data_IF_656529580068
#
_entry.id   IF_656529580068
#
_cell.length_a   1.000
_cell.length_b   1.000
_cell.length_c   1.000
_cell.angle_alpha   90.00
_cell.angle_beta   90.00
_cell.angle_gamma   90.00
#
_symmetry.space_group_name_H-M   'P 1'
#
loop_
_entity.id
_entity.type
_entity.pdbx_description
1 polymer ?
#
# COMPACT_ATOMS: atom_id res chain seq x y z
N UNK A 1 -22.11 16.29 -1.61
CA UNK A 1 -20.82 15.00 -1.69
C UNK A 1 -20.65 14.24 -0.13
N UNK A 2 -20.81 13.14 -1.02
CA UNK A 2 -20.67 11.84 0.23
C UNK A 2 -19.37 11.56 -0.05
N UNK A 3 -18.93 10.59 0.76
CA UNK A 3 -17.60 9.62 0.74
C UNK A 3 -17.58 8.65 1.42
N UNK A 4 -17.03 7.98 0.26
CA UNK A 4 -17.05 6.29 0.79
C UNK A 4 -15.70 6.28 1.05
N UNK A 5 -15.38 5.01 2.21
CA UNK A 5 -14.01 4.34 2.06
C UNK A 5 -13.92 3.32 1.97
N UNK A 6 -12.99 3.10 1.42
CA UNK A 6 -12.84 0.82 1.33
C UNK A 6 -11.38 0.16 1.51
N UNK A 7 -11.73 -0.62 1.80
CA UNK A 7 -10.40 -1.11 2.06
C UNK A 7 -10.69 -2.84 1.75
N UNK A 8 -9.47 -3.86 2.18
CA UNK A 8 -9.61 -5.63 2.16
C UNK A 8 -9.12 -5.67 2.80
N UNK A 9 -8.94 -6.90 3.42
CA UNK A 9 -8.13 -7.43 4.44
C UNK A 9 -7.91 -8.98 4.63
N UNK A 10 -7.10 -9.71 4.65
CA UNK A 10 -6.90 -11.19 4.32
C UNK A 10 -5.72 -11.70 5.48
N UNK A 11 -5.94 -12.25 6.76
CA UNK A 11 -4.85 -12.76 7.61
C UNK A 11 -4.21 -11.61 8.04
N UNK A 12 -4.92 -10.52 8.70
CA UNK A 12 -4.27 -9.37 9.27
C UNK A 12 -3.51 -9.14 10.49
N UNK A 13 -3.91 -9.86 11.35
CA UNK A 13 -3.30 -10.32 12.31
C UNK A 13 -2.14 -11.20 12.07
N UNK A 14 -1.98 -12.16 11.69
CA UNK A 14 -0.85 -13.41 10.75
C UNK A 14 -0.38 -12.74 10.44
N UNK A 15 -0.07 -11.98 9.68
CA UNK A 15 0.81 -11.37 8.59
C UNK A 15 1.30 -10.19 9.73
N UNK A 16 0.49 -9.36 10.52
CA UNK A 16 0.99 -8.26 11.45
C UNK A 16 0.67 -6.94 10.67
N UNK A 17 -0.66 -6.94 9.52
CA UNK A 17 -0.89 -5.73 8.61
C UNK A 17 -1.50 -4.91 9.83
N UNK A 18 -0.84 -3.49 9.89
CA UNK A 18 -2.04 -1.92 11.08
C UNK A 18 -3.13 -1.90 9.99
N UNK A 19 -4.00 -3.21 9.60
CA UNK A 19 -5.35 -2.87 9.13
C UNK A 19 -6.61 -1.88 10.13
N UNK A 20 -5.79 -2.07 11.45
CA UNK A 20 -6.94 -1.25 12.52
C UNK A 20 -6.70 -0.09 11.88
N UNK A 21 -5.40 0.29 12.23
CA UNK A 21 -4.99 1.47 12.08
C UNK A 21 -4.70 2.37 10.59
N UNK A 22 -4.75 1.41 9.39
CA UNK A 22 -5.00 1.78 8.27
C UNK A 22 -6.75 2.09 8.23
N UNK A 23 -8.02 1.54 9.28
CA UNK A 23 -9.06 1.72 8.69
C UNK A 23 -9.19 2.89 9.34
N UNK A 24 -8.88 3.20 10.84
CA UNK A 24 -8.92 4.62 11.51
C UNK A 24 -8.59 5.96 10.80
N UNK A 25 -7.70 5.15 10.05
CA UNK A 25 -6.46 6.62 9.27
C UNK A 25 -7.47 7.49 8.55
N UNK A 26 -8.47 7.08 7.80
CA UNK A 26 -9.61 7.30 6.78
C UNK A 26 -10.58 7.64 7.63
N UNK A 27 -11.03 6.84 8.55
CA UNK A 27 -12.27 6.97 8.87
C UNK A 27 -13.06 8.52 8.62
N UNK A 28 -12.15 9.24 9.21
CA UNK A 28 -12.72 10.64 10.05
C UNK A 28 -13.26 11.56 7.98
N UNK A 29 -12.79 10.60 6.89
CA UNK A 29 -12.82 11.45 5.63
C UNK A 29 -14.18 10.92 5.60
N UNK A 30 -14.42 9.74 5.88
CA UNK A 30 -15.74 8.92 5.22
C UNK A 30 -17.05 9.01 5.75
N UNK A 31 -18.21 9.06 4.92
CA UNK A 31 -19.67 9.23 5.60
C UNK A 31 -19.88 7.70 5.44
N UNK A 32 -18.99 6.55 4.91
CA UNK A 32 -19.52 5.13 5.05
C UNK A 32 -17.98 4.36 4.76
N UNK A 33 -17.29 3.40 4.95
CA UNK A 33 -16.72 2.62 5.15
C UNK A 33 -16.67 1.17 4.78
N UNK A 34 -16.44 0.58 3.56
CA UNK A 34 -16.56 -0.66 2.88
C UNK A 34 -15.56 -1.33 3.59
N UNK A 35 -15.66 -2.47 4.07
CA UNK A 35 -14.23 -3.46 4.71
C UNK A 35 -14.31 -4.94 3.91
N UNK A 36 -13.95 -5.42 2.88
CA UNK A 36 -14.23 -6.48 2.54
C UNK A 36 -12.62 -7.40 3.58
N UNK A 37 -13.48 -7.99 4.00
CA UNK A 37 -12.74 -9.32 4.92
C UNK A 37 -12.76 -10.74 3.79
N UNK A 38 -11.33 -11.06 3.49
CA UNK A 38 -11.61 -12.80 3.31
C UNK A 38 -11.74 -13.84 4.24
N UNK A 39 -11.76 -14.78 3.99
CA UNK A 39 -11.96 -16.03 4.82
C UNK A 39 -10.34 -15.97 5.30
N UNK A 40 -9.94 -15.86 6.88
CA UNK A 40 -8.75 -15.51 7.35
C UNK A 40 -8.97 -17.14 8.99
N UNK A 41 -7.31 -17.42 8.71
CA UNK A 41 -6.97 -18.52 9.59
C UNK A 41 -6.79 -17.87 11.05
N UNK A 42 -7.16 -16.30 10.96
CA UNK A 42 -6.79 -15.83 12.40
C UNK A 42 -8.04 -15.13 13.04
N UNK A 43 -8.24 -13.89 13.96
CA UNK A 43 -8.86 -13.28 14.29
C UNK A 43 -9.38 -11.95 13.78
N UNK A 44 -9.13 -12.07 12.30
CA UNK A 44 -9.06 -10.87 11.71
C UNK A 44 -10.14 -10.46 11.43
N UNK A 45 -11.36 -10.71 11.07
CA UNK A 45 -12.78 -10.78 11.37
C UNK A 45 -13.37 -10.22 12.37
N UNK A 46 -12.97 -10.90 13.85
CA UNK A 46 -13.53 -10.13 14.51
C UNK A 46 -12.47 -9.08 15.21
N UNK A 47 -11.56 -8.70 15.03
CA UNK A 47 -10.83 -7.44 15.12
C UNK A 47 -10.81 -6.38 14.40
N UNK A 48 -11.78 -6.53 12.45
CA UNK A 48 -12.56 -5.29 12.04
C UNK A 48 -13.66 -5.21 13.08
N UNK A 49 -14.51 -6.15 13.60
CA UNK A 49 -15.67 -6.00 14.07
C UNK A 49 -15.85 -5.28 15.38
N UNK A 50 -14.90 -5.20 15.67
CA UNK A 50 -14.08 -4.50 17.39
C UNK A 50 -14.24 -2.98 17.07
N UNK A 51 -14.09 -2.47 15.69
CA UNK A 51 -13.55 -0.95 15.61
C UNK A 51 -15.04 -0.92 15.92
N UNK A 52 -15.17 0.06 16.76
CA UNK A 52 -16.71 0.69 17.16
C UNK A 52 -16.91 1.68 15.92
N UNK A 53 -17.57 1.82 15.41
CA UNK A 53 -18.66 2.65 14.11
C UNK A 53 -19.28 2.53 13.89
N UNK A 54 -20.41 2.98 13.62
CA UNK A 54 -21.53 2.96 12.53
C UNK A 54 -21.59 3.40 11.05
N UNK A 55 -20.48 3.69 10.37
CA UNK A 55 -20.27 3.94 9.07
C UNK A 55 -19.48 3.05 8.66
N UNK A 56 -18.82 1.82 9.36
CA UNK A 56 -18.11 0.95 8.85
C UNK A 56 -19.52 -0.12 8.26
N UNK A 57 -19.12 -1.21 7.30
CA UNK A 57 -19.82 -2.06 6.07
C UNK A 57 -18.96 -2.89 6.60
N UNK A 58 -19.01 -4.23 6.74
CA UNK A 58 -18.35 -5.25 6.73
C UNK A 58 -18.68 -6.34 5.54
N UNK A 59 -18.10 -7.00 4.40
CA UNK A 59 -18.79 -7.91 3.54
C UNK A 59 -17.52 -8.87 3.63
N UNK A 60 -17.92 -10.13 3.78
CA UNK A 60 -17.27 -11.51 4.03
C UNK A 60 -17.17 -12.08 2.60
N UNK A 61 -16.26 -12.38 2.12
CA UNK A 61 -15.77 -12.95 0.89
C UNK A 61 -15.27 -14.08 1.15
N UNK A 62 -15.25 -15.06 0.27
CA UNK A 62 -14.20 -16.44 -0.17
C UNK A 62 -13.32 -16.07 -1.12
N UNK A 63 -12.19 -15.70 -0.80
CA UNK A 63 -11.07 -15.27 -1.73
C UNK A 63 -10.66 -16.31 -3.05
N UNK A 64 -11.01 -16.11 -4.21
CA UNK A 64 -10.31 -16.92 -5.27
C UNK A 64 -8.84 -17.08 -5.40
N UNK A 65 -8.56 -18.17 -4.37
CA UNK A 65 -7.00 -18.66 -4.77
C UNK A 65 -6.10 -18.67 -5.53
N UNK A 66 -6.89 -19.38 -7.02
CA UNK A 66 -6.67 -19.14 -8.06
C UNK A 66 -6.27 -18.11 -8.83
N UNK A 67 -6.79 -17.02 -8.60
CA UNK A 67 -6.29 -15.86 -9.23
C UNK A 67 -4.79 -14.87 -8.82
N UNK A 68 -4.04 -15.66 -8.55
CA UNK A 68 -2.74 -15.15 -7.42
C UNK A 68 -2.11 -14.01 -8.59
N UNK A 69 -1.78 -14.17 -9.81
CA UNK A 69 -0.83 -14.17 -10.44
C UNK A 69 -1.09 -12.41 -11.17
N UNK A 70 0.17 -12.05 -10.68
CA UNK A 70 0.33 -10.33 -10.86
C UNK A 70 -0.66 -9.52 -9.89
N UNK A 71 -0.99 -10.53 -8.82
CA UNK A 71 -1.73 -9.89 -7.75
C UNK A 71 -2.87 -9.40 -8.07
N UNK A 72 -3.33 -9.98 -9.26
CA UNK A 72 -5.15 -10.11 -10.09
C UNK A 72 -5.92 -10.39 -8.58
N UNK A 73 -5.80 -11.17 -7.71
CA UNK A 73 -6.99 -11.28 -6.75
C UNK A 73 -7.32 -10.20 -5.72
N UNK A 74 -6.19 -9.42 -5.56
CA UNK A 74 -6.15 -7.93 -4.76
C UNK A 74 -7.25 -7.36 -5.38
N UNK A 75 -7.00 -7.06 -6.68
CA UNK A 75 -7.88 -5.89 -7.37
C UNK A 75 -9.62 -6.63 -7.40
N UNK A 76 -9.41 -7.89 -7.88
CA UNK A 76 -10.66 -8.33 -7.64
C UNK A 76 -11.51 -8.14 -6.77
N UNK A 77 -10.86 -7.96 -5.42
CA UNK A 77 -11.48 -8.12 -3.76
C UNK A 77 -11.84 -6.35 -3.30
N UNK A 78 -10.98 -5.42 -4.38
CA UNK A 78 -10.77 -4.19 -3.89
C UNK A 78 -12.10 -3.81 -4.95
N UNK A 79 -12.35 -4.19 -6.36
CA UNK A 79 -13.31 -4.08 -7.04
C UNK A 79 -14.44 -4.30 -6.55
N UNK A 80 -14.80 -5.66 -5.45
CA UNK A 80 -15.64 -6.02 -4.76
C UNK A 80 -16.03 -4.80 -3.92
N UNK A 81 -15.15 -4.64 -2.97
CA UNK A 81 -15.42 -3.25 -2.20
C UNK A 81 -15.99 -2.06 -2.63
N UNK A 82 -15.51 -1.50 -3.54
CA UNK A 82 -15.92 -0.48 -4.11
C UNK A 82 -17.19 -0.59 -4.88
N UNK A 83 -17.85 -1.49 -5.31
CA UNK A 83 -19.02 -1.84 -5.79
C UNK A 83 -20.26 -1.29 -4.76
N UNK A 84 -19.74 -1.56 -3.36
CA UNK A 84 -20.56 -1.59 -2.14
C UNK A 84 -20.42 -0.08 -2.00
N UNK A 85 -19.68 0.93 -2.77
CA UNK A 85 -19.67 2.03 -2.34
C UNK A 85 -20.87 3.39 -2.83
N UNK A 86 -20.86 4.26 -1.85
CA UNK A 86 -22.56 4.68 -2.23
C UNK A 86 -22.28 6.13 -2.74
N UNK A 87 -21.04 6.62 -2.22
CA UNK A 87 -20.49 8.02 -2.47
C UNK A 87 -20.37 8.48 -3.49
N UNK A 88 -19.92 9.96 -4.29
CA UNK A 88 -19.59 10.47 -4.83
C UNK A 88 -17.55 10.23 -4.72
N UNK A 89 -16.92 10.19 -3.85
CA UNK A 89 -15.60 9.97 -3.92
C UNK A 89 -15.19 8.66 -3.09
N UNK A 90 -14.38 8.26 -3.50
CA UNK A 90 -14.43 6.89 -3.25
C UNK A 90 -12.47 7.53 -2.17
N UNK A 91 -12.53 6.95 -0.83
CA UNK A 91 -10.93 6.74 -0.43
C UNK A 91 -10.32 5.33 -0.34
N UNK A 92 -9.74 4.82 -0.94
CA UNK A 92 -9.09 3.85 -0.72
C UNK A 92 -7.94 4.01 0.55
N UNK A 93 -7.73 2.81 1.15
CA UNK A 93 -6.20 2.41 1.57
C UNK A 93 -6.02 1.24 1.85
N UNK A 94 -5.05 0.64 1.69
CA UNK A 94 -4.20 -0.76 1.67
C UNK A 94 -3.96 -0.93 3.13
N UNK A 95 -4.21 -2.52 3.14
CA UNK A 95 -3.75 -3.03 4.95
C UNK A 95 -2.74 -2.61 5.81
N UNK A 96 -1.64 -1.84 5.14
CA UNK A 96 -0.24 -1.57 5.66
C UNK A 96 0.00 0.00 5.24
N UNK A 97 -1.48 0.33 4.95
CA UNK A 97 -1.38 2.12 4.52
C UNK A 97 -2.09 2.78 5.86
N UNK A 98 -1.52 4.02 6.02
CA UNK A 98 -2.08 5.05 6.87
C UNK A 98 -1.72 6.27 6.09
N UNK A 99 -3.06 7.06 6.56
CA UNK A 99 -3.18 8.69 6.22
C UNK A 99 -2.40 9.25 7.29
N UNK A 100 -1.64 9.95 7.40
CA UNK A 100 -1.46 11.03 8.56
C UNK A 100 -2.66 11.65 8.95
N UNK A 101 -3.17 12.03 10.20
CA UNK A 101 -4.06 13.09 10.21
C UNK A 101 -3.94 14.49 9.95
N UNK A 102 -2.89 14.81 9.99
CA UNK A 102 -2.50 16.11 9.67
C UNK A 102 -2.93 16.39 7.80
N UNK A 103 -2.85 16.04 7.22
CA UNK A 103 -3.43 15.27 5.93
C UNK A 103 -4.96 15.54 5.25
N UNK A 104 -5.91 15.10 5.95
CA UNK A 104 -7.21 14.79 6.80
C UNK A 104 -8.07 16.49 5.78
N UNK A 105 -7.55 17.27 6.06
CA UNK A 105 -8.24 18.92 6.32
C UNK A 105 -7.80 19.03 4.53
N UNK A 106 -6.24 18.62 4.14
CA UNK A 106 -5.77 18.93 2.77
C UNK A 106 -6.76 18.01 1.70
N UNK A 107 -6.79 16.44 2.03
CA UNK A 107 -7.82 16.17 1.53
C UNK A 107 -9.33 16.51 1.16
N UNK A 108 -9.89 16.99 1.87
CA UNK A 108 -11.34 17.16 2.37
C UNK A 108 -11.34 18.66 1.39
N UNK A 109 -10.66 19.24 1.57
CA UNK A 109 -10.15 20.57 0.69
C UNK A 109 -10.39 20.61 -0.49
N UNK A 110 -9.46 19.22 -1.44
CA UNK A 110 -9.19 18.92 -2.39
C UNK A 110 -10.06 18.42 -2.71
N UNK A 111 -10.54 17.22 -2.56
CA UNK A 111 -12.09 16.68 -2.42
C UNK A 111 -12.95 17.66 -3.27
N UNK A 112 -13.57 18.66 -2.04
CA UNK A 112 -14.53 19.44 -2.49
C UNK A 112 -13.91 20.74 -3.32
N UNK A 113 -12.66 20.89 -3.84
CA UNK A 113 -12.15 21.68 -4.66
C UNK A 113 -12.64 21.13 -6.17
N UNK A 114 -12.41 19.62 -6.21
CA UNK A 114 -12.24 19.07 -7.73
C UNK A 114 -13.53 18.57 -7.92
N UNK A 115 -14.34 18.86 -6.91
CA UNK A 115 -16.31 17.82 -7.16
C UNK A 115 -16.71 18.25 -8.37
N UNK A 116 -16.70 19.75 -8.80
CA UNK A 116 -17.40 19.58 -10.10
C UNK A 116 -16.65 19.79 -11.11
N UNK A 117 -15.67 19.52 -10.97
CA UNK A 117 -14.61 19.17 -12.64
C UNK A 117 -14.15 18.13 -12.95
N UNK A 118 -14.89 17.55 -13.74
CA UNK A 118 -15.35 16.39 -14.37
C UNK A 118 -14.09 15.69 -14.98
N UNK A 119 -13.01 16.76 -15.67
CA UNK A 119 -11.70 16.25 -15.92
C UNK A 119 -10.76 15.96 -14.61
N UNK A 120 -10.93 16.04 -13.37
CA UNK A 120 -10.26 15.37 -12.59
C UNK A 120 -11.26 14.64 -11.76
N UNK A 121 -10.47 12.87 -11.65
CA UNK A 121 -11.08 12.12 -11.26
C UNK A 121 -10.37 10.99 -10.46
N UNK A 122 -9.29 11.68 -10.24
CA UNK A 122 -8.59 11.58 -8.56
C UNK A 122 -8.00 12.18 -7.99
N UNK A 123 -7.55 12.06 -6.84
CA UNK A 123 -5.89 12.73 -6.53
C UNK A 123 -5.20 11.62 -6.01
N UNK A 124 -4.16 12.07 -6.52
CA UNK A 124 -2.73 11.34 -6.26
C UNK A 124 -1.75 11.54 -4.60
N UNK A 125 -1.62 11.27 -3.83
CA UNK A 125 -0.52 11.23 -2.87
C UNK A 125 1.19 10.78 -3.10
N UNK A 126 1.73 11.31 -2.56
CA UNK A 126 3.17 11.01 -2.10
C UNK A 126 3.37 9.78 -1.53
N UNK A 127 4.73 8.92 -1.27
CA UNK A 127 4.87 7.60 -0.69
C UNK A 127 5.38 7.71 0.35
N UNK A 128 5.53 7.58 1.62
CA UNK A 128 6.43 7.56 2.53
C UNK A 128 6.87 6.11 2.74
N UNK A 129 7.72 4.87 1.96
CA UNK A 129 7.78 3.58 2.28
C UNK A 129 8.76 3.34 3.76
N UNK A 130 7.89 3.03 4.74
CA UNK A 130 8.85 2.11 6.06
C UNK A 130 9.55 1.07 5.41
N UNK A 131 10.53 0.92 6.02
CA UNK A 131 11.40 -0.08 6.09
C UNK A 131 12.14 -0.93 7.18
N UNK A 132 11.83 -2.00 7.57
CA UNK A 132 12.84 -2.41 8.84
C UNK A 132 12.16 -2.50 9.81
N UNK A 133 11.96 -1.12 10.05
CA UNK A 133 11.56 -0.22 11.37
C UNK A 133 10.63 0.73 11.17
N UNK A 134 10.27 1.11 12.16
CA UNK A 134 9.01 3.02 11.84
C UNK A 134 10.63 3.86 11.74
N UNK A 135 11.79 3.42 12.45
CA UNK A 135 12.66 4.94 12.03
C UNK A 135 13.59 5.13 10.71
N UNK A 136 13.05 3.84 9.73
CA UNK A 136 13.87 4.11 8.38
C UNK A 136 12.84 4.12 7.55
N UNK A 137 13.19 5.31 6.32
CA UNK A 137 12.21 5.10 4.66
C UNK A 137 13.10 4.76 3.87
N UNK A 138 12.33 4.18 2.38
CA UNK A 138 13.22 4.59 1.30
C UNK A 138 13.26 5.30 0.37
N UNK A 139 14.44 5.90 -0.06
CA UNK A 139 14.58 6.98 -0.77
C UNK A 139 14.85 6.18 -2.42
N UNK A 140 14.92 5.06 -2.61
CA UNK A 140 15.42 4.96 -3.79
C UNK A 140 13.60 5.34 -4.76
N UNK A 141 13.48 6.27 -5.18
CA UNK A 141 11.84 6.56 -5.99
C UNK A 141 11.65 5.94 -7.37
N UNK A 142 12.42 4.90 -7.54
CA UNK A 142 12.65 3.99 -8.84
C UNK A 142 12.15 2.55 -8.53
N UNK A 143 12.94 2.10 -7.24
CA UNK A 143 12.10 0.75 -7.00
C UNK A 143 10.46 0.86 -5.72
N UNK A 144 10.60 2.51 -5.72
CA UNK A 144 9.52 2.23 -4.63
C UNK A 144 8.34 3.23 -5.15
N UNK A 145 7.47 3.17 -5.77
CA UNK A 145 6.50 3.75 -6.25
C UNK A 145 6.10 5.10 -5.35
N UNK A 146 6.74 6.68 -6.00
CA UNK A 146 6.38 7.68 -5.31
C UNK A 146 4.98 8.43 -5.25
N UNK A 147 4.15 8.07 -6.15
CA UNK A 147 2.95 8.49 -5.94
C UNK A 147 1.61 7.73 -6.52
N UNK A 148 0.54 7.94 -6.11
CA UNK A 148 -0.53 6.65 -6.11
C UNK A 148 -2.03 7.50 -6.06
N UNK A 149 -2.95 7.43 -6.66
CA UNK A 149 -4.32 7.69 -6.90
C UNK A 149 -4.60 6.67 -5.12
N UNK A 150 -4.83 7.71 -4.31
CA UNK A 150 -5.86 7.01 -2.57
C UNK A 150 -7.01 7.51 -2.79
N UNK A 151 -7.37 8.78 -3.57
CA UNK A 151 -9.21 9.08 -3.71
C UNK A 151 -9.27 9.15 -5.53
N UNK A 152 -10.51 8.55 -5.52
CA UNK A 152 -11.16 8.53 -6.71
C UNK A 152 -12.56 8.92 -6.95
N UNK A 153 -13.04 10.06 -7.78
CA UNK A 153 -13.98 9.81 -7.86
C UNK A 153 -15.20 8.60 -8.12
N UNK A 154 -16.47 7.96 -7.56
CA UNK A 154 -16.66 6.74 -8.08
C UNK A 154 -17.44 6.62 -8.84
N UNK A 155 -17.01 6.54 -10.24
CA UNK A 155 -18.14 5.98 -11.40
C UNK A 155 -17.39 4.13 -11.75
N UNK A 156 -18.65 4.42 -12.81
CA UNK A 156 -18.97 2.89 -12.99
C UNK A 156 -17.41 2.18 -13.74
N UNK A 157 -16.79 3.33 -14.10
CA UNK A 157 -15.57 3.16 -15.84
C UNK A 157 -14.86 2.52 -15.26
N UNK A 158 -14.58 3.40 -13.41
CA UNK A 158 -13.02 3.37 -12.62
C UNK A 158 -13.05 1.86 -12.01
N UNK A 159 -11.99 1.03 -12.31
CA UNK A 159 -11.75 -0.34 -11.63
C UNK A 159 -9.99 -0.22 -11.08
N UNK A 160 -10.21 -0.78 -9.88
CA UNK A 160 -8.83 -1.25 -9.24
C UNK A 160 -8.24 -2.40 -10.13
N UNK A 161 -6.63 -2.31 -10.73
CA UNK A 161 -5.93 -2.73 -11.56
C UNK A 161 -4.51 -3.38 -10.81
N UNK A 162 -4.20 -4.43 -11.46
CA UNK A 162 -2.86 -4.91 -11.25
C UNK A 162 -3.48 -5.46 -9.46
N UNK A 163 -2.36 -4.97 -8.28
CA UNK A 163 -1.95 -5.35 -7.46
C UNK A 163 -3.04 -4.89 -6.13
N UNK A 164 -3.88 -3.83 -6.98
CA UNK A 164 -4.30 -2.72 -6.42
C UNK A 164 -4.53 -1.92 -6.29
N UNK A 165 -3.03 -1.39 -6.10
CA UNK A 165 -2.12 -0.32 -6.10
C UNK A 165 -2.55 0.78 -6.71
N UNK A 166 -3.11 0.79 -8.08
CA UNK A 166 -3.84 1.72 -9.38
C UNK A 166 -5.09 1.20 -9.35
N UNK A 167 -5.62 2.76 -10.20
CA UNK A 167 -7.07 2.65 -11.07
C UNK A 167 -6.87 2.99 -12.29
N UNK A 168 -8.05 2.26 -12.59
CA UNK A 168 -7.99 2.93 -14.62
C UNK A 168 -9.07 2.91 -14.96
N UNK A 169 -9.65 3.06 -16.16
CA UNK A 169 -10.44 3.03 -16.51
C UNK A 169 -11.12 1.67 -17.49
N UNK A 170 -12.06 0.53 -17.56
CA UNK A 170 -12.36 -0.61 -17.79
C UNK A 170 -11.61 -0.72 -19.15
N UNK A 171 -11.73 0.37 -20.01
CA UNK A 171 -10.77 0.11 -21.17
C UNK A 171 -9.18 0.11 -21.27
N UNK A 172 -8.57 0.54 -20.05
CA UNK A 172 -7.40 0.20 -19.59
C UNK A 172 -6.58 1.33 -19.52
N UNK A 173 -6.91 2.45 -20.01
CA UNK A 173 -6.60 3.91 -19.86
C UNK A 173 -6.60 4.35 -18.46
N UNK A 174 -5.46 4.96 -17.80
CA UNK A 174 -5.29 6.01 -16.95
C UNK A 174 -6.23 7.07 -16.32
N UNK A 175 -6.74 6.75 -14.96
CA UNK A 175 -7.49 8.05 -14.58
C UNK A 175 -6.97 9.29 -14.51
N UNK A 176 -7.76 10.50 -14.71
CA UNK A 176 -6.65 12.01 -14.56
C UNK A 176 -6.61 12.34 -13.03
N UNK A 177 -5.73 12.15 -12.54
CA UNK A 177 -5.66 11.94 -10.94
C UNK A 177 -4.58 13.51 -11.00
N UNK A 178 -5.20 14.53 -9.97
CA UNK A 178 -4.56 16.06 -9.53
C UNK A 178 -3.39 15.63 -8.36
N UNK A 179 -2.02 15.88 -8.26
CA UNK A 179 -1.42 16.11 -6.87
C UNK A 179 -1.89 16.77 -6.35
N UNK A 180 -1.82 16.62 -5.02
CA UNK A 180 -2.08 16.78 -4.13
C UNK A 180 -1.20 17.08 -3.33
N UNK A 181 -0.86 17.79 -1.98
CA UNK A 181 0.11 17.89 -0.95
C UNK A 181 -0.27 17.29 0.63
N UNK A 182 -0.51 15.76 0.37
CA UNK A 182 -0.19 14.84 1.20
C UNK A 182 -0.08 13.64 0.78
N UNK A 183 0.43 12.84 1.45
CA UNK A 183 1.38 11.46 1.53
C UNK A 183 0.85 10.43 2.60
N UNK A 184 0.96 9.31 2.00
CA UNK A 184 0.77 7.79 2.51
C UNK A 184 1.87 7.21 3.40
N UNK A 185 1.85 6.92 4.23
CA UNK A 185 2.83 5.87 4.91
C UNK A 185 2.56 4.56 4.86
N UNK A 186 3.42 4.25 3.90
CA UNK A 186 3.73 2.36 3.99
C UNK A 186 4.42 1.62 4.94
N UNK A 187 3.71 0.76 5.82
CA UNK A 187 4.28 -0.21 6.05
C UNK A 187 4.28 -1.98 5.67
N UNK A 188 4.41 -1.92 4.76
CA UNK A 188 4.68 -3.13 4.36
C UNK A 188 5.79 -3.92 4.30
N UNK A 189 6.65 -3.21 5.10
CA UNK A 189 7.91 -3.61 4.98
C UNK A 189 8.72 -4.10 6.63
N UNK A 190 7.51 -3.12 7.56
CA UNK A 190 7.87 -2.76 8.80
C UNK A 190 7.32 -3.80 9.59
N UNK A 191 8.13 -4.95 10.41
CA UNK A 191 7.44 -6.49 10.60
C UNK A 191 8.22 -6.71 11.80
N UNK A 192 7.86 -7.30 12.77
CA UNK A 192 8.84 -8.27 13.13
C UNK A 192 9.37 -9.42 12.30
N UNK A 193 10.46 -10.00 12.58
CA UNK A 193 11.76 -10.74 11.85
C UNK A 193 11.09 -12.02 11.30
N UNK A 194 10.01 -12.70 12.84
CA UNK A 194 9.66 -13.93 12.29
C UNK A 194 8.58 -13.96 11.52
N UNK A 195 7.72 -13.19 11.68
CA UNK A 195 6.69 -12.46 10.66
C UNK A 195 6.74 -12.24 9.34
N UNK A 196 8.28 -11.37 9.10
CA UNK A 196 8.37 -10.89 7.96
C UNK A 196 9.02 -12.25 6.30
N UNK A 197 10.01 -13.40 7.80
CA UNK A 197 9.93 -14.12 6.84
C UNK A 197 8.64 -15.47 6.28
N UNK A 198 7.63 -15.44 7.61
CA UNK A 198 6.49 -16.06 7.30
C UNK A 198 5.52 -15.40 5.87
N UNK A 199 5.70 -13.89 6.17
CA UNK A 199 5.23 -13.38 4.86
C UNK A 199 5.62 -13.74 3.53
N UNK A 200 7.10 -13.79 3.84
CA UNK A 200 7.79 -13.75 2.25
C UNK A 200 7.24 -15.43 1.81
N UNK A 201 7.15 -16.05 2.77
CA UNK A 201 7.38 -17.41 2.52
C UNK A 201 5.61 -17.76 1.70
N UNK A 202 5.03 -17.07 2.24
CA UNK A 202 3.19 -17.14 1.89
C UNK A 202 2.98 -16.10 0.68
N UNK A 203 3.71 -14.78 0.98
CA UNK A 203 3.33 -13.85 -0.75
C UNK A 203 4.03 -14.21 -1.28
N UNK A 204 5.27 -14.87 -1.48
CA UNK A 204 5.65 -15.59 -2.36
C UNK A 204 4.64 -16.78 -3.03
N UNK A 205 3.78 -17.08 -2.48
CA UNK A 205 2.75 -18.27 -2.99
C UNK A 205 1.60 -17.52 -3.69
N UNK A 206 1.28 -15.71 -3.34
CA UNK A 206 0.45 -15.12 -3.98
C UNK A 206 0.99 -14.98 -5.38
N UNK A 207 2.16 -14.78 -5.84
CA UNK A 207 2.49 -13.71 -6.69
C UNK A 207 3.57 -14.43 -8.05
N UNK A 208 3.91 -16.07 -7.18
CA UNK A 208 4.96 -17.00 -7.77
C UNK A 208 4.15 -18.28 -7.93
N UNK A 209 4.26 -18.90 -9.12
CA UNK A 209 3.41 -20.69 -8.89
C UNK A 209 4.57 -21.63 -8.60
N UNK A 210 3.72 -22.92 -7.98
CA UNK A 210 4.26 -23.71 -7.17
C UNK A 210 5.99 -24.23 -7.75
N UNK A 211 6.07 -24.28 -9.37
CA UNK A 211 7.48 -24.41 -9.49
C UNK A 211 8.45 -23.49 -9.42
N UNK A 212 7.86 -22.08 -9.48
CA UNK A 212 9.16 -21.05 -9.20
C UNK A 212 9.34 -20.70 -7.68
N UNK A 213 8.60 -21.50 -6.97
CA UNK A 213 8.87 -21.50 -5.39
C UNK A 213 10.07 -22.61 -5.09
N UNK A 214 9.54 -23.54 -5.80
CA UNK A 214 10.86 -24.80 -5.72
C UNK A 214 12.23 -24.36 -6.12
N UNK A 215 12.40 -23.78 -6.98
CA UNK A 215 13.57 -23.40 -7.67
C UNK A 215 14.21 -22.17 -6.81
N UNK A 216 13.97 -21.35 -6.24
CA UNK A 216 14.45 -20.23 -5.44
C UNK A 216 14.08 -20.33 -4.00
N UNK A 217 15.21 -21.07 -3.54
CA UNK A 217 15.19 -21.26 -1.63
C UNK A 217 15.35 -19.54 -1.38
N UNK A 218 14.70 -19.40 -0.24
CA UNK A 218 14.95 -18.13 0.22
C UNK A 218 16.14 -17.90 0.81
N UNK A 219 16.98 -17.28 0.04
CA UNK A 219 17.89 -17.06 0.70
C UNK A 219 18.38 -15.92 1.65
N UNK A 220 17.70 -16.61 3.35
CA UNK A 220 18.32 -15.94 4.45
C UNK A 220 18.64 -14.82 4.74
N UNK A 221 18.59 -13.66 3.61
CA UNK A 221 18.15 -11.81 3.94
C UNK A 221 16.54 -11.69 4.56
N UNK A 222 16.50 -11.06 5.88
CA UNK A 222 15.39 -10.78 6.23
C UNK A 222 14.47 -9.57 5.81
N UNK A 223 15.82 -8.62 5.10
CA UNK A 223 15.83 -7.63 4.89
C UNK A 223 17.33 -7.19 3.42
N UNK A 224 16.42 -7.09 2.13
CA UNK A 224 17.61 -7.45 1.01
C UNK A 224 17.38 -5.60 0.10
N UNK A 225 16.95 -4.87 0.74
CA UNK A 225 17.11 -3.13 -0.06
C UNK A 225 17.26 -2.02 0.63
N UNK A 226 18.75 -2.63 1.27
CA UNK A 226 19.49 -1.47 2.65
C UNK A 226 20.08 -0.59 1.85
N UNK A 227 20.20 -0.38 0.25
CA UNK A 227 21.11 0.40 -0.24
C UNK A 227 20.53 2.02 0.04
N UNK A 228 19.20 2.35 0.40
CA UNK A 228 18.83 3.39 -0.27
C UNK A 228 17.94 3.94 1.31
N UNK A 229 18.23 3.59 2.36
CA UNK A 229 17.84 3.64 3.43
C UNK A 229 17.79 5.20 4.23
N UNK A 230 17.19 6.08 4.75
CA UNK A 230 16.96 7.19 5.48
C UNK A 230 16.41 7.34 6.45
N UNK A 231 16.63 8.08 7.57
CA UNK A 231 15.99 8.17 8.96
C UNK A 231 14.88 8.76 8.74
N UNK A 232 13.84 8.58 9.18
CA UNK A 232 12.32 9.77 9.43
C UNK A 232 13.00 10.50 10.26
N UNK A 233 12.38 11.35 9.82
CA UNK A 233 12.24 12.86 10.83
C UNK A 233 11.51 13.46 11.06
N UNK A 234 10.30 12.86 10.49
CA UNK A 234 8.65 13.50 10.75
C UNK A 234 8.51 12.38 11.79
N UNK A 235 6.34 13.05 12.30
CA UNK A 235 5.87 12.03 13.07
C UNK A 235 5.32 11.06 12.48
N UNK A 236 4.75 9.94 13.45
CA UNK A 236 4.01 9.28 12.89
C UNK A 236 2.50 8.94 13.42
N UNK A 237 1.49 8.54 12.19
CA UNK A 237 0.06 8.95 12.68
C UNK A 237 -0.27 8.64 14.11
N UNK A 238 -1.27 9.28 15.29
CA UNK A 238 -1.51 9.05 16.78
C UNK A 238 -1.94 7.78 16.10
N UNK A 239 -2.90 7.02 15.41
CA UNK A 239 -3.13 6.04 15.10
C UNK A 239 -2.80 4.57 15.33
N UNK A 240 -0.96 5.01 14.99
CA UNK A 240 0.11 4.09 14.98
C UNK A 240 0.83 4.09 16.27
N UNK A 241 0.53 5.37 17.22
CA UNK A 241 1.58 5.03 18.29
C UNK A 241 1.50 3.77 19.50
N UNK A 242 0.52 3.23 19.56
CA UNK A 242 0.41 2.12 20.74
C UNK A 242 1.15 0.83 19.95
N UNK A 243 1.20 0.94 19.04
CA UNK A 243 1.68 -0.45 17.76
C UNK A 243 3.30 -0.08 17.63
N UNK A 244 3.46 0.91 17.50
CA UNK A 244 5.35 1.65 17.07
C UNK A 244 5.97 1.72 18.99
N UNK A 245 5.24 1.67 20.42
CA UNK A 245 5.39 1.42 21.42
C UNK A 245 5.70 0.18 21.79
N UNK A 246 4.76 -0.67 21.09
CA UNK A 246 5.22 -2.34 21.23
C UNK A 246 5.80 -2.92 20.60
N UNK A 247 6.63 -2.43 19.76
CA UNK A 247 7.79 -2.50 18.73
C UNK A 247 8.89 -3.08 20.05
N UNK A 248 9.41 -4.56 19.38
CA UNK A 248 10.50 -5.07 20.65
C UNK A 248 11.35 -5.47 19.92
N UNK A 249 11.78 -5.47 18.42
CA UNK A 249 13.10 -5.88 17.61
C UNK A 249 13.96 -4.81 17.49
N UNK A 250 14.93 -4.81 17.03
CA UNK A 250 16.13 -3.79 16.74
C UNK A 250 16.09 -4.31 15.37
N UNK A 251 16.76 -3.07 14.20
CA UNK A 251 16.81 -3.21 12.82
C UNK A 251 17.82 -2.08 12.59
N UNK A 252 18.99 -2.59 12.32
CA UNK A 252 20.47 -1.90 11.84
C UNK A 252 19.64 -2.20 10.17
N UNK A 253 19.88 -0.78 10.12
CA UNK A 253 19.50 0.00 8.71
C UNK A 253 21.01 -0.26 7.86
N UNK A 254 22.02 -0.28 8.15
CA UNK A 254 23.61 0.23 7.83
C UNK A 254 24.25 1.30 7.35
N UNK A 255 23.52 2.14 7.65
CA UNK A 255 23.30 3.90 7.04
C UNK A 255 24.99 4.17 6.49
N UNK A 256 25.61 3.88 7.40
CA UNK A 256 26.91 3.92 7.38
C UNK A 256 27.88 3.19 6.69
N UNK A 257 27.18 1.88 6.12
CA UNK A 257 27.82 1.16 5.06
C UNK A 257 27.05 1.37 3.77
N UNK A 258 26.15 2.13 3.33
CA UNK A 258 25.31 2.75 2.05
C UNK A 258 26.57 3.95 1.54
N UNK A 259 26.40 4.29 0.32
CA UNK A 259 26.75 4.98 -0.89
C UNK A 259 26.50 6.23 -0.09
N UNK A 260 27.74 7.54 -0.28
CA UNK A 260 27.38 8.98 -0.17
C UNK A 260 25.71 9.71 -0.66
N UNK A 261 24.73 10.16 -0.36
CA UNK A 261 23.67 10.42 -0.72
C UNK A 261 23.25 11.28 -2.03
N UNK A 262 24.42 12.21 -2.81
CA UNK A 262 24.70 12.34 -3.83
C UNK A 262 25.13 11.15 -4.94
N UNK A 263 25.50 10.03 -4.71
CA UNK A 263 26.53 9.35 -5.50
C UNK A 263 24.80 8.45 -5.27
N UNK A 264 23.98 7.50 -4.68
CA UNK A 264 22.74 7.11 -4.72
C UNK A 264 21.86 7.84 -5.88
N UNK A 265 21.65 9.34 -5.57
CA UNK A 265 20.72 10.02 -6.46
C UNK A 265 21.28 9.96 -7.55
N UNK A 266 22.84 9.73 -8.16
CA UNK A 266 23.19 9.90 -9.33
C UNK A 266 22.99 8.56 -10.00
N UNK A 267 23.09 7.37 -9.30
CA UNK A 267 22.72 6.21 -9.60
C UNK A 267 21.59 5.74 -10.49
N UNK A 268 20.65 6.31 -8.78
CA UNK A 268 19.27 6.33 -9.09
C UNK A 268 18.91 6.67 -10.42
N UNK A 269 19.44 8.14 -10.81
CA UNK A 269 19.26 8.51 -11.84
C UNK A 269 19.85 7.86 -13.08
N UNK A 270 20.54 7.52 -12.94
CA UNK A 270 21.47 6.48 -14.57
C UNK A 270 21.18 5.31 -14.34
N UNK A 271 19.99 5.02 -13.84
CA UNK A 271 19.86 3.39 -13.56
C UNK A 271 19.07 3.18 -14.97
N UNK A 272 18.21 3.95 -15.50
CA UNK A 272 17.40 3.24 -17.10
C UNK A 272 18.09 3.29 -18.02
N UNK A 273 19.48 3.93 -18.10
CA UNK A 273 20.76 3.89 -19.04
C UNK A 273 21.45 2.65 -18.45
N UNK A 274 22.18 2.36 -17.80
CA UNK A 274 22.59 1.25 -17.46
C UNK A 274 21.97 0.03 -17.77
N UNK A 275 20.74 -0.38 -17.37
CA UNK A 275 19.44 -0.74 -17.47
C UNK A 275 19.65 -1.34 -19.14
N UNK A 276 19.40 -0.48 -19.70
CA UNK A 276 19.45 -1.17 -21.00
C UNK A 276 20.88 -0.69 -22.13
N UNK A 277 21.95 -0.85 -21.69
CA UNK A 277 23.23 -0.69 -22.09
C UNK A 277 23.61 -2.10 -21.50
N UNK A 278 22.70 -2.87 -20.58
CA UNK A 278 23.30 -4.09 -19.61
C UNK A 278 22.17 -4.94 -20.67
N UNK A 279 21.15 -4.98 -21.07
CA UNK A 279 20.55 -5.30 -22.09
C UNK A 279 21.05 -5.76 -23.23
N UNK A 280 21.65 -4.59 -23.71
CA UNK A 280 22.30 -4.81 -25.15
C UNK A 280 23.66 -5.82 -25.14
N UNK A 281 24.53 -5.66 -24.26
CA UNK A 281 25.25 -6.80 -23.87
C UNK A 281 25.17 -7.50 -23.95
N UNK A 282 23.73 -8.09 -23.25
CA UNK A 282 23.87 -9.94 -22.54
C UNK A 282 22.72 -9.91 -24.02
N UNK A 283 22.75 -9.09 -25.02
CA UNK A 283 22.59 -9.64 -26.38
C UNK A 283 23.12 -9.55 -27.40
N UNK A 284 24.63 -9.62 -26.89
CA UNK A 284 25.68 -10.01 -27.34
C UNK A 284 26.19 -11.27 -27.13
N UNK A 285 25.88 -12.19 -26.11
CA UNK A 285 25.99 -13.60 -26.08
C UNK A 285 25.45 -14.71 -26.21
#
# INVERSE_FOLDING_TARGET
>A
MKVSGFTIIRNGIKYFYPFREAILSILPLCDELIVNVGDSEDKTFEAVKSIDSNKIKIISRTWDMTLREGGKLLSVETNAALTECSGDWGVYIQADEILHEKYLDTVMIAMKKYFSNDNVEGLRFRYKHFYGSYDYVQDNYRNWYFKESRVIKLNKDIVSWGDATNFKHKVGSSINSVDIDAEIYHYGWVRPPDTMMMKRKDFHKLYHTDEEINQSPLTSLKFDDLGNLIKFKGTHPEVMKTRIEMTNWEFDAKLDQQRPDWIRRILVFLFPLTKRLKKILNFQK
#
